data_IF_443274911647
#
_entry.id   IF_443274911647
#
_cell.length_a   1.000
_cell.length_b   1.000
_cell.length_c   1.000
_cell.angle_alpha   90.00
_cell.angle_beta   90.00
_cell.angle_gamma   90.00
#
_symmetry.space_group_name_H-M   'P 1'
#
loop_
_entity.id
_entity.type
_entity.pdbx_description
1 polymer ?
#
# COMPACT_ATOMS: atom_id res chain seq x y z
N UNK A 1 -22.86 0.87 -5.09
CA UNK A 1 -22.58 1.73 -6.43
C UNK A 1 -21.88 0.69 -7.26
N UNK A 2 -21.34 0.80 -8.09
CA UNK A 2 -20.08 -0.41 -9.27
C UNK A 2 -19.05 0.02 -8.65
N UNK A 3 -18.08 -0.42 -8.16
CA UNK A 3 -16.87 -0.09 -8.06
C UNK A 3 -16.32 0.47 -9.47
N UNK A 4 -15.21 1.22 -9.32
CA UNK A 4 -14.45 2.25 -10.32
C UNK A 4 -13.33 0.85 -10.70
N UNK A 5 -13.40 0.55 -11.69
CA UNK A 5 -12.41 -0.67 -12.23
C UNK A 5 -11.20 -0.34 -12.35
N UNK A 6 -10.18 -0.91 -11.83
CA UNK A 6 -8.70 -0.17 -11.97
C UNK A 6 -8.34 0.11 -13.80
N UNK A 7 -9.20 -0.81 -15.09
CA UNK A 7 -8.68 -0.44 -15.58
C UNK A 7 -9.54 1.14 -16.31
N UNK A 8 -10.37 1.44 -15.59
CA UNK A 8 -10.92 3.17 -16.09
C UNK A 8 -9.90 4.34 -16.06
N UNK A 9 -9.44 4.02 -14.72
CA UNK A 9 -8.32 5.35 -14.14
C UNK A 9 -7.34 5.48 -15.45
N UNK A 10 -6.46 4.38 -15.98
CA UNK A 10 -5.28 4.65 -17.11
C UNK A 10 -5.85 5.40 -18.27
N UNK A 11 -7.14 5.13 -17.99
CA UNK A 11 -7.73 5.92 -19.75
C UNK A 11 -7.85 7.32 -19.43
N UNK A 12 -8.31 7.97 -18.37
CA UNK A 12 -8.05 9.25 -17.62
C UNK A 12 -6.82 10.23 -17.22
N UNK A 13 -5.96 8.90 -16.89
CA UNK A 13 -4.97 9.15 -16.22
C UNK A 13 -3.18 8.77 -16.91
N UNK A 14 -3.19 8.90 -18.11
CA UNK A 14 -2.30 8.38 -19.01
C UNK A 14 -0.81 8.92 -18.30
N UNK A 15 -0.24 9.46 -17.80
CA UNK A 15 0.69 10.11 -17.10
C UNK A 15 0.84 8.93 -15.58
N UNK A 16 0.10 8.08 -15.41
CA UNK A 16 0.31 6.73 -14.33
C UNK A 16 1.12 6.07 -14.87
N UNK A 17 1.04 5.99 -16.48
CA UNK A 17 2.62 4.76 -17.03
C UNK A 17 3.70 4.66 -16.52
N UNK A 18 4.36 3.84 -15.94
CA UNK A 18 5.60 3.33 -15.63
C UNK A 18 6.54 4.40 -16.57
N UNK A 19 7.37 4.75 -15.29
CA UNK A 19 8.22 5.66 -16.39
C UNK A 19 9.70 4.87 -16.99
N UNK A 20 9.72 5.39 -18.35
CA UNK A 20 10.63 4.48 -19.32
C UNK A 20 12.05 4.39 -18.76
N UNK A 21 12.29 5.17 -18.55
CA UNK A 21 14.01 4.95 -17.84
C UNK A 21 14.17 4.41 -16.25
N UNK A 22 12.82 4.04 -16.01
CA UNK A 22 13.05 3.19 -14.53
C UNK A 22 11.64 1.98 -14.83
N UNK A 23 12.42 1.14 -15.30
CA UNK A 23 10.94 0.06 -15.86
C UNK A 23 10.73 -0.69 -14.39
N UNK A 24 9.69 -1.22 -14.04
CA UNK A 24 9.23 -1.54 -12.99
C UNK A 24 9.70 -2.91 -12.31
N UNK A 25 10.05 -3.05 -11.10
CA UNK A 25 10.61 -4.18 -10.59
C UNK A 25 9.54 -5.36 -10.95
N UNK A 26 9.98 -6.48 -11.12
CA UNK A 26 9.49 -7.88 -11.72
C UNK A 26 9.10 -8.30 -10.30
N UNK A 27 8.07 -8.80 -9.90
CA UNK A 27 7.53 -9.94 -9.05
C UNK A 27 6.77 -10.92 -9.41
N UNK A 28 6.76 -11.65 -9.05
CA UNK A 28 6.14 -13.19 -9.40
C UNK A 28 4.25 -13.03 -9.05
N UNK A 29 3.44 -13.18 -9.96
CA UNK A 29 2.43 -12.51 -9.71
C UNK A 29 1.73 -13.65 -8.52
N UNK A 30 1.07 -13.22 -7.95
CA UNK A 30 -0.02 -13.95 -6.91
C UNK A 30 -1.15 -14.01 -7.64
N UNK A 31 -1.84 -13.81 -8.82
CA UNK A 31 -2.88 -13.81 -9.68
C UNK A 31 -3.32 -15.68 -9.46
N UNK A 32 -4.60 -15.55 -8.93
CA UNK A 32 -4.73 -17.31 -9.30
C UNK A 32 -3.72 -18.35 -8.01
N UNK A 33 -3.20 -17.38 -7.18
CA UNK A 33 -2.72 -18.07 -6.34
C UNK A 33 -2.65 -18.05 -4.66
N UNK A 34 -3.53 -17.02 -4.64
CA UNK A 34 -3.99 -16.43 -3.26
C UNK A 34 -5.83 -15.81 -3.52
N UNK A 35 -6.36 -16.11 -2.18
CA UNK A 35 -8.15 -16.59 -2.61
C UNK A 35 -8.25 -14.74 -3.71
N UNK A 36 -9.63 -15.41 -4.10
CA UNK A 36 -10.48 -13.72 -5.04
C UNK A 36 -10.19 -12.43 -4.19
N UNK A 37 -10.70 -12.73 -3.14
CA UNK A 37 -11.08 -11.18 -1.96
C UNK A 37 -9.41 -10.97 -1.44
N UNK A 38 -8.42 -11.50 -1.43
CA UNK A 38 -7.01 -11.76 -1.20
C UNK A 38 -6.43 -10.54 -1.96
N UNK A 39 -6.33 -11.05 -3.57
CA UNK A 39 -6.16 -11.12 -4.53
C UNK A 39 -6.76 -9.28 -4.90
N UNK A 40 -7.59 -8.94 -4.79
CA UNK A 40 -8.95 -7.96 -5.06
C UNK A 40 -8.12 -6.53 -3.78
N UNK A 41 -8.35 -7.13 -2.71
CA UNK A 41 -7.76 -6.21 -1.50
C UNK A 41 -6.45 -6.24 -2.05
N UNK A 42 -5.39 -6.55 -2.30
CA UNK A 42 -3.94 -6.71 -2.87
C UNK A 42 -3.91 -5.23 -4.36
N UNK A 43 -4.81 -5.64 -5.22
CA UNK A 43 -5.13 -4.95 -6.36
C UNK A 43 -5.58 -3.34 -5.66
N UNK A 44 -6.40 -3.14 -5.12
CA UNK A 44 -7.19 -1.93 -4.47
C UNK A 44 -6.05 -1.35 -3.77
N UNK A 45 -5.01 -1.78 -2.91
CA UNK A 45 -4.36 -1.27 -1.69
C UNK A 45 -2.99 -0.90 -2.61
N UNK A 46 -2.71 -1.58 -3.66
CA UNK A 46 -1.46 -1.09 -4.69
C UNK A 46 -2.09 0.05 -5.51
N UNK A 47 -3.27 0.28 -6.10
CA UNK A 47 -3.76 1.44 -6.68
C UNK A 47 -3.74 2.74 -5.67
N UNK A 48 -3.95 2.41 -4.33
CA UNK A 48 -4.16 3.60 -3.36
C UNK A 48 -2.52 4.26 -3.32
N UNK A 49 -1.91 3.34 -3.15
CA UNK A 49 -0.37 4.00 -3.30
C UNK A 49 0.12 4.58 -4.91
N UNK A 50 -0.63 3.89 -5.80
CA UNK A 50 -0.19 4.65 -7.25
C UNK A 50 -0.70 6.34 -6.92
N UNK A 51 -2.17 6.26 -6.49
CA UNK A 51 -2.99 7.37 -6.61
C UNK A 51 -2.25 8.64 -5.55
N UNK A 52 -2.06 8.23 -4.18
CA UNK A 52 -1.39 9.09 -3.37
C UNK A 52 0.20 9.36 -4.04
N UNK A 53 0.92 8.65 -4.94
CA UNK A 53 1.74 8.63 -6.06
C UNK A 53 1.25 10.17 -6.63
N UNK A 54 0.54 10.24 -7.31
CA UNK A 54 -0.18 10.73 -8.81
C UNK A 54 -0.41 12.23 -8.08
N UNK A 55 -0.97 12.31 -6.80
CA UNK A 55 -1.49 13.86 -5.81
C UNK A 55 -0.23 14.40 -5.10
N UNK A 56 0.86 13.53 -5.51
CA UNK A 56 2.13 14.30 -4.34
C UNK A 56 2.01 14.46 -3.52
N UNK A 57 1.66 13.46 -2.47
CA UNK A 57 1.20 12.98 -0.94
C UNK A 57 2.17 11.88 -0.61
N UNK A 58 2.98 11.62 -1.55
CA UNK A 58 4.07 10.66 -0.88
C UNK A 58 4.80 11.05 -0.13
N UNK A 59 5.89 10.39 0.38
CA UNK A 59 7.22 11.33 1.03
C UNK A 59 8.15 9.89 0.97
N UNK A 60 8.70 9.65 -0.46
CA UNK A 60 9.59 8.96 -0.65
C UNK A 60 9.30 7.06 -0.28
N UNK A 61 9.99 6.96 0.53
CA UNK A 61 9.80 5.11 0.91
C UNK A 61 8.93 5.35 2.48
N UNK A 62 8.74 6.68 3.41
CA UNK A 62 8.63 6.63 4.81
C UNK A 62 6.82 6.73 5.06
N UNK A 63 6.37 6.89 4.27
CA UNK A 63 4.59 6.62 4.36
C UNK A 63 4.25 5.17 3.93
N UNK A 64 3.13 4.90 4.54
CA UNK A 64 2.38 3.35 4.82
C UNK A 64 1.00 3.26 4.53
N UNK A 65 0.37 2.40 4.08
CA UNK A 65 -0.54 2.34 3.49
C UNK A 65 -0.97 0.70 3.86
N UNK A 66 -2.07 0.60 4.70
CA UNK A 66 -2.90 -1.01 5.21
C UNK A 66 -4.13 -0.68 4.54
N UNK A 67 -4.05 -2.38 3.88
CA UNK A 67 -5.54 -3.17 4.05
C UNK A 67 -5.78 -4.14 4.44
N UNK A 68 -6.99 -4.70 5.00
CA UNK A 68 -6.99 -5.64 5.53
C UNK A 68 -8.02 -6.81 4.93
N UNK A 69 -7.21 -7.89 4.39
CA UNK A 69 -7.94 -8.91 3.83
C UNK A 69 -9.30 -9.11 4.28
N UNK A 70 -10.49 -9.21 3.43
CA UNK A 70 -11.94 -9.41 3.49
C UNK A 70 -12.02 -10.71 4.29
N UNK A 71 -12.33 -10.95 5.48
CA UNK A 71 -13.06 -12.59 6.28
C UNK A 71 -11.51 -12.91 6.81
N UNK A 72 -10.47 -11.72 7.49
CA UNK A 72 -9.50 -12.30 7.96
C UNK A 72 -9.27 -11.29 8.66
N UNK A 73 -7.90 -11.65 9.94
CA UNK A 73 -7.18 -10.38 10.67
C UNK A 73 -5.94 -10.34 10.14
N UNK A 74 -6.05 -10.52 8.98
CA UNK A 74 -4.35 -10.03 8.06
C UNK A 74 -4.57 -9.28 7.62
N UNK A 75 -3.51 -8.34 7.11
CA UNK A 75 -3.78 -6.90 6.78
C UNK A 75 -2.22 -6.86 5.90
N UNK A 76 -2.39 -5.99 4.62
CA UNK A 76 -1.31 -5.93 3.50
C UNK A 76 -0.81 -4.84 3.74
N UNK A 77 0.53 -4.31 4.16
CA UNK A 77 1.28 -3.44 3.99
C UNK A 77 2.72 -2.84 2.49
N UNK A 78 2.69 -2.15 3.02
CA UNK A 78 3.95 -2.09 2.04
C UNK A 78 5.36 -2.93 2.25
N UNK A 79 6.46 -3.33 1.48
CA UNK A 79 7.78 -3.29 2.54
C UNK A 79 8.56 -1.84 2.51
N UNK A 80 9.36 -2.26 3.50
CA UNK A 80 10.51 -0.59 3.39
C UNK A 80 10.82 -0.94 2.66
N UNK A 81 11.15 0.27 1.68
CA UNK A 81 12.64 0.49 0.66
C UNK A 81 11.80 0.47 -0.50
N UNK A 82 10.08 0.08 -0.96
CA UNK A 82 10.00 0.58 -2.37
C UNK A 82 9.25 1.99 -2.19
N UNK A 83 9.78 2.53 -3.71
CA UNK A 83 8.61 3.87 -3.64
C UNK A 83 7.45 3.38 -3.88
N UNK A 84 6.49 4.66 -3.73
CA UNK A 84 4.71 4.27 -4.08
C UNK A 84 4.70 4.14 -5.54
N UNK A 85 5.21 4.75 -6.18
CA UNK A 85 5.32 4.28 -8.14
C UNK A 85 6.08 2.99 -8.20
N UNK A 86 6.69 2.08 -7.32
CA UNK A 86 7.14 0.73 -7.20
C UNK A 86 6.05 -0.22 -7.00
N UNK A 87 5.19 0.02 -5.88
CA UNK A 87 4.06 -0.86 -5.25
C UNK A 87 3.32 -1.55 -6.12
N UNK A 88 3.37 -2.76 -6.29
CA UNK A 88 2.29 -3.45 -7.16
C UNK A 88 1.41 -4.46 -6.23
N UNK A 89 0.32 -4.93 -6.64
CA UNK A 89 -0.97 -6.33 -6.28
C UNK A 89 0.37 -7.27 -5.42
N UNK A 90 1.01 -7.48 -6.38
CA UNK A 90 2.27 -8.59 -6.00
C UNK A 90 3.59 -8.58 -5.24
N UNK A 91 3.96 -6.95 -4.71
CA UNK A 91 4.67 -6.94 -3.78
C UNK A 91 4.11 -6.36 -2.46
N UNK A 92 3.33 -6.20 -1.83
CA UNK A 92 2.41 -6.28 -0.95
C UNK A 92 2.88 -7.30 0.43
N UNK A 93 3.57 -6.92 1.36
CA UNK A 93 3.64 -8.08 2.52
C UNK A 93 2.16 -8.50 3.07
N UNK A 94 2.52 -9.51 3.23
CA UNK A 94 0.70 -9.87 4.58
C UNK A 94 1.15 -9.96 6.02
N UNK A 95 0.65 -9.27 7.09
CA UNK A 95 0.85 -9.30 8.42
C UNK A 95 -0.32 -9.42 9.45
N UNK A 96 0.12 -10.06 10.34
CA UNK A 96 -1.25 -10.16 11.35
C UNK A 96 -0.83 -9.40 12.49
N UNK A 97 -2.28 -9.07 13.58
CA UNK A 97 -2.10 -7.67 14.29
C UNK A 97 -1.34 -8.11 15.09
N UNK A 98 0.05 -9.16 15.35
CA UNK A 98 1.22 -8.94 16.07
C UNK A 98 1.98 -8.41 15.34
N UNK A 99 2.19 -8.05 14.37
CA UNK A 99 3.32 -7.66 13.57
C UNK A 99 4.36 -8.91 12.90
N UNK A 100 3.61 -10.14 12.95
CA UNK A 100 4.41 -11.22 11.94
C UNK A 100 4.46 -11.06 10.44
N UNK A 101 5.72 -11.48 10.25
CA UNK A 101 5.13 -11.49 8.56
C UNK A 101 5.08 -12.73 8.20
N UNK A 102 3.57 -12.89 7.47
CA UNK A 102 2.69 -14.14 7.55
C UNK A 102 3.47 -14.60 5.73
N UNK A 103 3.64 -13.31 4.82
CA UNK A 103 4.06 -13.69 3.53
C UNK A 103 4.27 -12.44 3.49
N UNK A 104 5.59 -12.53 2.71
CA UNK A 104 6.62 -11.85 1.49
C UNK A 104 6.78 -12.31 0.48
N UNK A 105 7.13 -11.20 -0.99
CA UNK A 105 7.33 -12.07 -2.40
C UNK A 105 8.99 -12.12 -1.58
N UNK A 106 9.31 -12.92 -3.13
CA UNK A 106 10.62 -12.80 -3.47
C UNK A 106 11.08 -11.89 -3.87
N UNK A 107 12.36 -11.26 -3.27
CA UNK A 107 12.75 -10.07 -3.79
C UNK A 107 13.53 -10.14 -5.22
N UNK A 108 13.55 -9.45 -6.38
CA UNK A 108 14.35 -9.27 -7.52
C UNK A 108 15.77 -9.56 -6.64
N UNK A 109 16.48 -10.27 -7.60
CA UNK A 109 17.89 -10.52 -7.39
C UNK A 109 18.60 -9.04 -7.06
N UNK A 110 19.90 -9.17 -5.72
CA UNK A 110 20.22 -7.82 -5.06
C UNK A 110 19.44 -6.89 -4.70
N UNK A 111 18.17 -7.31 -4.65
CA UNK A 111 17.48 -6.61 -3.46
C UNK A 111 16.81 -7.19 -1.65
N UNK A 112 17.01 -6.99 -0.64
CA UNK A 112 16.51 -6.95 0.17
C UNK A 112 15.59 -6.41 0.85
N UNK A 113 14.17 -6.18 0.72
CA UNK A 113 13.11 -5.27 1.32
C UNK A 113 12.80 -5.90 2.52
N UNK A 114 12.32 -4.94 3.58
CA UNK A 114 12.26 -5.30 5.17
C UNK A 114 10.87 -4.97 5.62
N UNK A 115 10.24 -5.57 6.37
CA UNK A 115 9.28 -5.38 7.05
C UNK A 115 9.14 -3.74 7.45
N UNK A 116 7.71 -2.96 6.99
CA UNK A 116 7.95 -1.68 7.51
C UNK A 116 7.01 -1.59 8.94
N UNK A 117 8.35 -1.68 10.40
CA UNK A 117 7.69 -2.13 11.64
C UNK A 117 7.19 -0.71 11.52
N UNK A 118 7.41 0.38 11.84
CA UNK A 118 7.31 1.92 12.01
C UNK A 118 5.65 1.85 11.65
N UNK A 119 5.38 1.89 10.42
CA UNK A 119 4.30 1.69 9.36
C UNK A 119 3.40 0.96 10.16
N UNK A 120 3.77 -0.20 10.41
CA UNK A 120 2.99 -1.22 11.22
C UNK A 120 2.32 -1.01 12.90
N UNK A 121 3.35 0.10 13.51
CA UNK A 121 2.88 0.06 14.98
C UNK A 121 1.55 0.80 15.01
N UNK A 122 1.23 1.56 14.24
CA UNK A 122 0.34 2.97 14.08
C UNK A 122 -1.05 1.72 13.49
N UNK A 123 -0.76 1.32 12.08
CA UNK A 123 -1.87 0.41 11.71
C UNK A 123 -2.45 -0.33 12.33
N UNK A 124 -1.54 -1.50 12.66
CA UNK A 124 -1.84 -2.38 13.63
C UNK A 124 -2.51 -2.34 14.80
N UNK A 125 -2.68 -1.04 15.55
CA UNK A 125 -3.05 -0.58 16.34
C UNK A 125 -4.69 -0.55 16.09
N UNK A 126 -4.87 0.65 15.21
CA UNK A 126 -5.74 0.45 14.77
C UNK A 126 -6.79 -0.31 13.89
N UNK A 127 -6.21 -1.19 13.39
CA UNK A 127 -7.06 -2.47 12.99
C UNK A 127 -7.58 -2.97 14.50
N UNK A 128 -6.57 -3.69 14.95
CA UNK A 128 -7.07 -4.24 16.40
C UNK A 128 -8.28 -3.72 17.33
N UNK A 129 -7.94 -2.11 17.63
CA UNK A 129 -9.09 -1.20 17.96
C UNK A 129 -10.73 -1.49 17.34
N UNK A 130 -10.16 -1.36 15.88
CA UNK A 130 -11.50 -0.58 14.99
C UNK A 130 -11.52 -1.69 14.05
N UNK A 131 -12.09 -3.42 14.19
CA UNK A 131 -11.92 -4.46 13.50
C UNK A 131 -12.88 -3.99 12.03
N UNK A 132 -13.82 -2.65 11.86
CA UNK A 132 -14.33 -2.13 11.04
C UNK A 132 -13.47 -1.28 9.74
N UNK A 133 -12.65 -0.89 10.68
CA UNK A 133 -11.83 -0.29 9.22
C UNK A 133 -10.99 -1.00 8.72
N UNK A 134 -11.56 -1.10 7.29
CA UNK A 134 -10.35 -1.59 6.53
C UNK A 134 -9.09 -1.44 5.44
N UNK A 135 -9.01 0.21 6.00
CA UNK A 135 -7.89 0.52 4.98
C UNK A 135 -7.25 1.95 5.88
N UNK A 136 -6.17 1.91 5.71
CA UNK A 136 -5.48 2.84 6.81
C UNK A 136 -4.49 3.83 5.91
N UNK A 137 -4.74 4.63 5.66
CA UNK A 137 -3.80 5.47 5.01
C UNK A 137 -2.87 6.48 5.52
N UNK A 138 -1.33 6.49 5.89
CA UNK A 138 -0.66 7.53 6.76
C UNK A 138 -0.16 8.58 5.24
N UNK A 139 0.00 9.54 5.24
CA UNK A 139 0.65 10.67 4.50
C UNK A 139 0.98 11.92 5.31
N UNK A 140 2.53 11.65 4.82
CA UNK A 140 3.36 13.28 5.12
C UNK A 140 3.35 14.10 3.96
N UNK A 141 2.28 14.44 3.70
CA UNK A 141 1.74 15.29 2.75
C UNK A 141 2.50 16.77 3.49
N UNK A 142 2.78 17.95 2.48
CA UNK A 142 2.77 18.90 2.79
C UNK A 142 2.05 19.74 4.04
N UNK A 143 0.50 19.74 3.23
CA UNK A 143 -0.48 20.87 3.14
C UNK A 143 -0.93 19.83 4.65
N UNK A 144 -0.94 18.55 4.81
CA UNK A 144 -0.95 17.71 5.83
C UNK A 144 -0.65 17.97 6.73
N UNK A 145 0.90 18.35 6.73
CA UNK A 145 1.59 18.47 7.82
C UNK A 145 1.60 20.06 8.58
N UNK A 146 1.57 20.53 7.28
CA UNK A 146 1.30 22.30 7.64
C UNK A 146 0.14 22.52 8.85
N UNK A 147 -0.93 21.72 7.86
CA UNK A 147 -2.01 21.79 9.39
C UNK A 147 -2.38 21.26 10.44
N UNK A 148 -1.34 20.11 10.71
CA UNK A 148 -1.49 19.19 11.53
C UNK A 148 -0.14 19.88 13.01
N UNK A 149 0.65 20.76 12.58
CA UNK A 149 1.51 22.06 13.07
C UNK A 149 1.18 22.96 13.78
N UNK A 150 -0.59 22.90 13.41
CA UNK A 150 -0.94 24.88 13.94
C UNK A 150 -2.05 23.72 15.65
N UNK A 151 -1.64 25.04 16.26
CA UNK A 151 -2.12 24.71 17.77
C UNK A 151 -3.30 24.40 17.71
N UNK A 152 -4.48 24.72 16.43
CA UNK A 152 -6.01 24.61 16.79
C UNK A 152 -6.32 23.55 15.05
N UNK A 153 -5.53 22.54 14.44
CA UNK A 153 -5.50 21.87 13.41
C UNK A 153 -6.37 22.46 12.27
N UNK A 154 -7.80 21.47 11.91
CA UNK A 154 -7.88 21.56 11.04
C UNK A 154 -9.44 22.26 11.45
#
# INVERSE_FOLDING_TARGET
>A
MPKAKVTDLRKHYPELAPDKDYPPLRFKSLKGRVSAAEWEARVDCACAYRLVRHFGMDDLVYNHISARIPGTEEFLLNPFGLLYEEICASALVRVNLKGDVLWQPDWPKGLNYTFNLAGFVIHGAIHEAKPEIHCVIHTHSLAGMAVASLERGL
#
